data_IF_555645830596
#
_entry.id   IF_555645830596
#
_cell.length_a   1.000
_cell.length_b   1.000
_cell.length_c   1.000
_cell.angle_alpha   90.00
_cell.angle_beta   90.00
_cell.angle_gamma   90.00
#
_symmetry.space_group_name_H-M   'P 1'
#
loop_
_entity.id
_entity.type
_entity.pdbx_description
1 polymer ?
#
# COMPACT_ATOMS: atom_id res chain seq x y z
N UNK A 1 39.24 -54.43 47.92
CA UNK A 1 39.66 -53.85 46.85
C UNK A 1 38.56 -54.22 45.79
N UNK A 2 37.73 -53.06 45.22
CA UNK A 2 36.55 -52.75 44.81
C UNK A 2 36.55 -52.19 43.91
N UNK A 3 36.94 -52.80 42.22
CA UNK A 3 36.86 -51.71 41.21
C UNK A 3 35.75 -51.12 40.83
N UNK A 4 35.89 -50.09 40.18
CA UNK A 4 34.68 -49.31 39.92
C UNK A 4 34.80 -49.12 38.36
N UNK A 5 33.77 -49.45 37.58
CA UNK A 5 33.47 -49.39 36.03
C UNK A 5 32.78 -47.76 35.81
N UNK A 6 33.96 -47.55 34.96
CA UNK A 6 33.19 -45.38 34.60
C UNK A 6 32.19 -46.27 33.36
N UNK A 7 31.24 -45.70 33.24
CA UNK A 7 30.15 -45.41 31.67
C UNK A 7 31.14 -44.58 31.17
N UNK A 8 31.52 -45.36 29.48
CA UNK A 8 31.80 -44.51 28.43
C UNK A 8 30.29 -43.83 27.87
N UNK A 9 30.12 -42.74 28.15
CA UNK A 9 28.93 -42.16 27.56
C UNK A 9 29.56 -41.86 25.82
N UNK A 10 28.75 -42.74 24.92
CA UNK A 10 29.00 -42.58 23.70
C UNK A 10 28.26 -41.41 23.07
N UNK A 11 28.93 -40.63 22.56
CA UNK A 11 28.52 -39.54 22.05
C UNK A 11 27.84 -39.48 20.77
N UNK A 12 26.81 -39.94 20.23
CA UNK A 12 26.16 -40.11 19.14
C UNK A 12 26.14 -38.78 18.32
N UNK A 13 27.00 -38.36 17.39
CA UNK A 13 26.64 -37.04 17.28
C UNK A 13 25.64 -37.14 15.77
N UNK A 14 24.56 -36.67 16.22
CA UNK A 14 23.55 -36.79 14.96
C UNK A 14 23.91 -35.26 14.44
N UNK A 15 24.43 -35.64 13.34
CA UNK A 15 24.35 -34.23 12.62
C UNK A 15 23.09 -34.59 11.51
N UNK A 16 22.30 -33.22 12.57
CA UNK A 16 21.54 -32.74 12.02
C UNK A 16 21.70 -32.60 10.59
N UNK A 17 20.97 -32.52 9.89
CA UNK A 17 20.81 -31.52 8.71
C UNK A 17 19.76 -30.78 8.89
N UNK A 18 20.29 -29.68 9.90
CA UNK A 18 18.83 -28.53 9.50
C UNK A 18 18.38 -27.60 8.19
N UNK A 19 17.35 -28.33 7.68
CA UNK A 19 16.96 -27.99 6.30
C UNK A 19 16.87 -26.65 7.06
N UNK A 20 17.73 -25.68 6.02
CA UNK A 20 17.60 -24.15 6.40
C UNK A 20 16.38 -24.16 5.38
N UNK A 21 15.10 -23.88 5.87
CA UNK A 21 14.21 -23.15 5.45
C UNK A 21 14.30 -21.91 4.78
N UNK A 22 14.54 -21.93 3.12
CA UNK A 22 14.83 -20.93 2.52
C UNK A 22 13.53 -19.78 3.57
N UNK A 23 14.06 -18.61 4.23
CA UNK A 23 13.00 -17.42 4.33
C UNK A 23 12.37 -17.20 2.89
N UNK A 24 11.10 -17.54 3.30
CA UNK A 24 9.89 -16.77 2.20
C UNK A 24 9.79 -15.41 2.30
N UNK A 25 10.10 -15.00 1.44
CA UNK A 25 10.28 -13.45 0.76
C UNK A 25 8.82 -12.82 1.65
N UNK A 26 10.11 -11.39 2.18
CA UNK A 26 8.69 -10.86 2.63
C UNK A 26 7.27 -9.72 1.87
N UNK A 27 6.41 -9.53 1.95
CA UNK A 27 6.30 -8.09 1.21
C UNK A 27 6.36 -7.34 0.91
N UNK A 28 7.36 -6.66 1.76
CA UNK A 28 7.96 -5.68 1.44
C UNK A 28 8.82 -5.80 0.45
N UNK A 29 10.00 -6.75 0.53
CA UNK A 29 10.69 -6.93 -0.48
C UNK A 29 10.44 -7.32 -1.83
N UNK A 30 9.23 -7.93 -2.16
CA UNK A 30 8.51 -8.21 -3.45
C UNK A 30 8.22 -6.87 -3.65
N UNK A 31 7.42 -5.66 -2.75
CA UNK A 31 6.95 -4.31 -3.37
C UNK A 31 8.45 -3.95 -3.81
N UNK A 32 9.66 -3.87 -2.86
CA UNK A 32 10.82 -3.56 -4.15
C UNK A 32 11.38 -3.75 -4.85
N UNK A 33 11.09 -5.12 -4.89
CA UNK A 33 11.28 -6.05 -6.57
C UNK A 33 10.79 -5.28 -7.62
N UNK A 34 9.45 -5.00 -7.62
CA UNK A 34 8.35 -4.29 -8.61
C UNK A 34 9.33 -3.34 -8.25
N UNK A 35 8.90 -2.04 -7.71
CA UNK A 35 9.24 -1.10 -7.64
C UNK A 35 10.35 -0.90 -8.58
N UNK A 36 11.66 -1.46 -8.01
CA UNK A 36 12.93 -1.58 -8.98
C UNK A 36 12.76 -1.59 -10.40
N UNK A 37 11.90 -3.15 -10.69
CA UNK A 37 11.28 -3.08 -12.54
C UNK A 37 11.13 -2.37 -12.95
N UNK A 38 9.70 -1.43 -12.45
CA UNK A 38 9.18 -0.47 -13.45
C UNK A 38 9.92 0.57 -13.21
N UNK A 39 10.96 1.17 -12.18
CA UNK A 39 12.25 1.97 -12.43
C UNK A 39 12.96 1.88 -13.78
N UNK A 40 13.35 0.75 -13.71
CA UNK A 40 13.91 0.18 -14.84
C UNK A 40 13.19 0.15 -16.20
N UNK A 41 12.05 -0.02 -16.20
CA UNK A 41 11.33 -0.21 -17.58
C UNK A 41 10.93 1.25 -17.25
N UNK A 42 10.74 2.13 -17.02
CA UNK A 42 10.48 3.74 -16.91
C UNK A 42 11.64 4.28 -17.31
N UNK A 43 13.01 4.52 -16.94
CA UNK A 43 14.10 4.36 -17.59
C UNK A 43 14.41 3.98 -18.70
N UNK A 44 14.01 2.77 -19.49
CA UNK A 44 14.31 2.09 -20.67
C UNK A 44 13.09 3.02 -21.49
N UNK A 45 12.00 3.61 -21.18
CA UNK A 45 11.10 3.41 -22.02
C UNK A 45 11.27 5.51 -22.69
N UNK A 46 12.21 5.57 -21.34
CA UNK A 46 12.39 7.47 -21.61
C UNK A 46 14.09 7.40 -22.75
N UNK A 47 14.63 6.20 -22.55
CA UNK A 47 15.23 6.24 -23.95
C UNK A 47 14.93 5.37 -25.11
N UNK A 48 13.43 5.61 -25.13
CA UNK A 48 12.86 4.70 -26.05
C UNK A 48 13.14 3.05 -26.50
N UNK A 49 13.39 2.75 -25.34
CA UNK A 49 13.95 1.13 -25.59
C UNK A 49 12.21 0.18 -24.92
N UNK A 50 12.20 -0.79 -25.60
CA UNK A 50 11.20 -1.79 -25.27
C UNK A 50 11.54 -2.29 -23.56
N UNK A 51 10.23 -2.53 -22.73
CA UNK A 51 10.51 -2.62 -21.25
C UNK A 51 10.63 -4.21 -21.45
N UNK A 52 11.62 -4.86 -20.61
CA UNK A 52 12.16 -6.22 -20.06
C UNK A 52 10.96 -6.72 -19.72
N UNK A 53 10.80 -8.15 -20.07
CA UNK A 53 9.68 -9.05 -19.29
C UNK A 53 10.55 -9.92 -18.33
N UNK A 54 10.00 -10.23 -16.95
CA UNK A 54 10.41 -10.87 -16.01
C UNK A 54 10.71 -12.20 -16.61
N UNK A 55 11.33 -13.35 -16.03
CA UNK A 55 12.12 -14.15 -16.45
C UNK A 55 12.74 -15.11 -14.90
N UNK A 56 11.83 -16.26 -14.41
CA UNK A 56 11.83 -16.69 -13.11
C UNK A 56 13.08 -17.56 -12.54
N UNK A 57 13.85 -17.72 -13.53
CA UNK A 57 15.52 -18.10 -13.35
C UNK A 57 16.50 -16.98 -12.74
N UNK A 58 16.11 -16.27 -13.59
CA UNK A 58 17.16 -15.03 -13.30
C UNK A 58 16.49 -14.21 -11.29
N UNK A 59 15.09 -14.09 -11.43
CA UNK A 59 14.17 -13.79 -10.23
C UNK A 59 14.93 -14.54 -8.74
N UNK A 60 14.88 -15.82 -9.26
CA UNK A 60 15.97 -16.69 -8.31
C UNK A 60 16.80 -16.72 -7.88
N UNK A 61 18.21 -16.43 -8.92
CA UNK A 61 19.03 -16.14 -8.74
C UNK A 61 19.26 -15.02 -8.31
N UNK A 62 18.88 -13.91 -8.45
CA UNK A 62 18.65 -12.22 -7.87
C UNK A 62 18.36 -12.10 -6.73
N UNK A 63 17.34 -13.25 -6.09
CA UNK A 63 17.31 -13.53 -4.77
C UNK A 63 17.98 -13.65 -3.63
N UNK A 64 18.67 -15.20 -4.21
CA UNK A 64 20.09 -15.98 -3.92
C UNK A 64 20.65 -14.77 -3.79
N UNK A 65 21.43 -14.28 -4.56
CA UNK A 65 22.69 -13.33 -5.00
C UNK A 65 22.48 -12.08 -4.01
N UNK A 66 20.98 -11.58 -3.31
CA UNK A 66 20.83 -10.35 -2.64
C UNK A 66 20.85 -10.90 -1.13
N UNK A 67 20.53 -12.48 -1.32
CA UNK A 67 20.53 -12.71 0.37
C UNK A 67 22.15 -12.84 0.82
N UNK A 68 22.44 -13.75 -0.16
CA UNK A 68 24.26 -14.10 0.34
C UNK A 68 24.94 -12.43 0.53
N UNK A 69 24.81 -11.11 -0.27
CA UNK A 69 25.05 -10.40 0.28
C UNK A 69 24.65 -9.95 1.98
N UNK A 70 23.31 -9.80 1.49
CA UNK A 70 23.08 -9.36 3.02
C UNK A 70 23.05 -10.76 4.41
N UNK A 71 23.98 -11.53 4.10
CA UNK A 71 24.09 -11.95 4.60
C UNK A 71 25.72 -12.23 5.26
N UNK A 72 26.41 -11.16 4.47
CA UNK A 72 27.89 -10.63 4.29
C UNK A 72 28.97 -12.22 3.89
N UNK A 73 28.29 -12.83 3.11
CA UNK A 73 28.91 -13.98 2.41
C UNK A 73 29.87 -13.67 0.98
N UNK A 74 30.10 -12.78 0.83
CA UNK A 74 31.06 -12.41 0.05
C UNK A 74 32.54 -12.36 0.11
N UNK A 75 32.71 -13.18 -1.39
CA UNK A 75 34.50 -13.72 -1.27
C UNK A 75 35.35 -12.61 -0.80
N UNK A 76 36.16 -12.69 -0.09
CA UNK A 76 37.47 -11.73 0.72
C UNK A 76 36.32 -10.93 1.23
N UNK A 77 35.00 -11.02 1.83
CA UNK A 77 34.79 -10.41 3.00
C UNK A 77 34.23 -9.13 2.23
N UNK A 78 33.95 -8.51 0.88
CA UNK A 78 33.42 -7.60 0.39
C UNK A 78 31.88 -7.46 0.90
N UNK A 79 31.20 -6.04 0.89
CA UNK A 79 30.01 -5.85 1.09
C UNK A 79 28.78 -6.39 0.08
N UNK A 80 29.27 -6.19 -1.07
CA UNK A 80 28.70 -6.57 -2.31
C UNK A 80 29.25 -7.46 -3.02
N UNK A 81 28.97 -8.18 -3.79
CA UNK A 81 29.89 -9.06 -5.03
C UNK A 81 28.86 -9.77 -5.87
N UNK A 82 29.51 -9.75 -7.14
CA UNK A 82 28.77 -10.39 -8.50
C UNK A 82 29.06 -11.94 -8.50
N UNK A 83 27.79 -12.31 -8.64
CA UNK A 83 27.54 -13.93 -9.44
C UNK A 83 28.87 -14.30 -10.05
N UNK A 84 29.94 -15.19 -9.55
CA UNK A 84 31.01 -15.32 -10.36
C UNK A 84 30.41 -16.54 -11.57
N UNK A 85 29.30 -17.07 -11.13
CA UNK A 85 29.02 -18.08 -12.25
C UNK A 85 27.12 -17.76 -13.02
N UNK A 86 27.67 -16.89 -13.00
CA UNK A 86 25.97 -15.80 -13.54
C UNK A 86 25.42 -16.98 -14.95
N UNK A 87 26.77 -17.56 -15.67
CA UNK A 87 26.28 -18.33 -17.16
C UNK A 87 25.62 -19.82 -17.04
N UNK A 88 25.81 -19.95 -15.39
CA UNK A 88 25.09 -21.27 -14.99
C UNK A 88 23.40 -21.04 -14.59
N UNK A 89 22.74 -20.20 -14.43
CA UNK A 89 21.74 -19.37 -14.07
C UNK A 89 20.72 -19.62 -14.58
N UNK A 90 20.44 -19.72 -16.16
CA UNK A 90 19.82 -20.38 -17.41
C UNK A 90 20.48 -20.73 -18.82
N UNK A 91 20.25 -21.00 -19.37
CA UNK A 91 20.30 -21.85 -20.63
C UNK A 91 20.07 -20.75 -22.19
N UNK A 92 20.28 -21.08 -23.31
CA UNK A 92 19.94 -20.66 -24.82
C UNK A 92 19.96 -18.98 -23.99
N UNK A 93 20.56 -18.13 -23.51
CA UNK A 93 20.68 -16.85 -23.66
C UNK A 93 21.99 -16.65 -24.58
N UNK A 94 22.01 -15.06 -24.94
CA UNK A 94 23.05 -14.98 -25.95
C UNK A 94 23.76 -13.44 -25.28
N UNK A 95 23.37 -12.79 -24.07
CA UNK A 95 23.85 -11.58 -23.37
C UNK A 95 23.28 -11.67 -22.16
N UNK A 96 24.16 -12.19 -21.43
CA UNK A 96 23.93 -11.63 -19.36
C UNK A 96 24.66 -10.27 -18.83
N UNK A 97 23.81 -9.70 -17.70
CA UNK A 97 24.52 -8.48 -17.37
C UNK A 97 23.74 -8.63 -15.54
N UNK A 98 24.65 -8.05 -14.71
CA UNK A 98 24.15 -7.99 -13.67
C UNK A 98 24.88 -6.77 -12.56
N UNK A 99 23.59 -5.58 -12.48
CA UNK A 99 23.96 -4.85 -11.32
C UNK A 99 23.56 -5.04 -10.11
N UNK A 100 24.48 -5.25 -8.97
CA UNK A 100 24.25 -5.51 -7.59
C UNK A 100 24.35 -3.78 -6.67
N UNK A 101 24.03 -3.58 -5.64
CA UNK A 101 23.34 -2.71 -5.10
C UNK A 101 23.58 -2.80 -3.10
N UNK A 102 23.69 -1.77 -2.59
CA UNK A 102 23.54 -1.79 -1.37
C UNK A 102 23.24 -0.50 -0.96
N UNK A 103 21.50 -0.26 -0.72
CA UNK A 103 21.10 1.47 -0.53
C UNK A 103 21.21 1.19 1.06
N UNK A 104 21.15 2.60 1.87
CA UNK A 104 20.64 3.06 3.15
C UNK A 104 19.05 3.31 3.56
N UNK A 105 18.66 2.56 4.43
CA UNK A 105 17.11 2.69 4.51
C UNK A 105 16.22 2.31 3.64
N UNK A 106 15.36 1.90 3.88
CA UNK A 106 14.33 1.05 2.78
C UNK A 106 13.53 2.30 2.69
N UNK A 107 12.79 3.24 3.10
CA UNK A 107 12.29 4.15 3.28
C UNK A 107 12.85 5.35 2.27
N UNK A 108 12.53 5.19 0.74
CA UNK A 108 13.05 5.56 -0.28
C UNK A 108 13.92 5.24 -0.60
N UNK A 109 14.72 3.83 -0.50
CA UNK A 109 16.05 3.46 -0.81
C UNK A 109 15.93 3.01 -2.12
N UNK A 110 14.77 2.33 -2.76
CA UNK A 110 14.83 1.61 -4.09
C UNK A 110 15.13 2.66 -4.76
N UNK A 111 14.33 3.68 -5.20
CA UNK A 111 14.16 5.11 -6.21
C UNK A 111 16.00 5.43 -5.94
N UNK A 112 16.17 6.06 -4.89
CA UNK A 112 17.53 6.45 -4.19
C UNK A 112 18.85 5.49 -4.87
N UNK A 113 18.93 3.96 -5.06
CA UNK A 113 19.50 3.15 -5.46
C UNK A 113 19.64 3.18 -7.13
N UNK A 114 18.55 3.02 -7.05
CA UNK A 114 18.38 2.99 -8.72
C UNK A 114 18.89 4.47 -9.50
N UNK A 115 18.18 5.51 -8.66
CA UNK A 115 19.38 6.98 -9.27
C UNK A 115 20.52 6.49 -9.01
N UNK A 116 21.17 5.79 -7.96
CA UNK A 116 22.46 5.97 -8.07
C UNK A 116 23.16 4.50 -9.27
N UNK A 117 22.55 4.06 -9.73
CA UNK A 117 22.72 2.92 -10.68
C UNK A 117 22.44 3.61 -12.08
N UNK A 118 21.64 4.61 -12.07
CA UNK A 118 21.55 4.97 -13.32
C UNK A 118 22.61 6.48 -13.33
N UNK A 119 23.19 6.63 -12.48
CA UNK A 119 24.75 7.88 -12.52
C UNK A 119 25.65 6.77 -12.97
N UNK A 120 25.76 6.24 -12.25
CA UNK A 120 26.82 4.82 -12.69
C UNK A 120 26.63 4.17 -14.07
N UNK A 121 28.48 5.32 -14.43
CA UNK A 121 28.27 4.54 -15.83
C UNK A 121 28.11 2.85 -16.58
N UNK A 122 28.26 2.13 -15.86
CA UNK A 122 28.50 0.34 -15.62
C UNK A 122 27.41 -0.09 -15.33
N UNK A 123 26.48 0.12 -14.61
CA UNK A 123 24.92 -0.03 -13.66
C UNK A 123 23.78 0.64 -15.08
N UNK A 124 24.21 2.06 -15.75
CA UNK A 124 23.65 2.36 -16.09
C UNK A 124 23.45 1.59 -17.98
N UNK A 125 24.71 1.55 -18.14
CA UNK A 125 24.96 0.62 -19.27
C UNK A 125 24.20 -0.48 -19.37
N UNK A 126 24.26 -1.55 -18.34
CA UNK A 126 23.35 -2.65 -18.21
C UNK A 126 21.97 -2.21 -18.31
N UNK A 127 21.70 -1.27 -17.70
CA UNK A 127 19.81 -0.82 -17.73
C UNK A 127 19.49 -0.86 -19.38
N UNK A 128 20.38 -0.04 -19.82
CA UNK A 128 19.86 0.27 -21.27
C UNK A 128 20.29 -0.81 -22.21
N UNK A 129 20.90 -1.75 -21.87
CA UNK A 129 21.23 -2.75 -22.74
C UNK A 129 20.52 -3.24 -23.43
N UNK A 130 21.14 -4.03 -24.38
CA UNK A 130 20.15 -5.23 -25.71
C UNK A 130 19.81 -6.49 -24.80
N UNK A 131 19.13 -6.14 -23.63
CA UNK A 131 17.76 -7.18 -23.46
C UNK A 131 16.22 -7.20 -23.35
N UNK A 132 16.29 -8.34 -23.74
CA UNK A 132 14.60 -8.76 -23.45
C UNK A 132 13.99 -9.05 -21.98
N UNK A 133 14.95 -9.56 -21.11
CA UNK A 133 14.32 -9.95 -19.85
C UNK A 133 15.38 -9.63 -18.60
N UNK A 134 15.01 -9.53 -17.59
CA UNK A 134 15.36 -8.74 -16.32
C UNK A 134 14.70 -9.94 -14.90
N UNK A 135 15.59 -10.33 -14.16
CA UNK A 135 15.07 -10.79 -12.40
C UNK A 135 15.51 -9.20 -11.28
N UNK A 136 14.89 -9.54 -10.57
CA UNK A 136 14.73 -8.53 -9.31
C UNK A 136 15.08 -9.18 -8.56
N UNK A 137 16.27 -9.50 -7.42
CA UNK A 137 16.16 -9.68 -6.09
C UNK A 137 16.77 -8.50 -5.03
N UNK A 138 15.41 -8.42 -3.95
CA UNK A 138 15.85 -7.50 -3.31
C UNK A 138 15.58 -8.17 -1.14
N UNK A 139 16.45 -7.88 -0.91
CA UNK A 139 16.58 -8.08 0.62
C UNK A 139 16.61 -7.02 1.44
N UNK A 140 15.85 -6.99 2.18
CA UNK A 140 15.75 -5.84 3.51
C UNK A 140 16.31 -6.33 4.87
N UNK A 141 17.35 -6.13 5.31
CA UNK A 141 17.63 -6.49 6.82
C UNK A 141 17.33 -5.97 8.01
N UNK A 142 17.01 -6.19 8.87
CA UNK A 142 16.48 -5.55 10.24
C UNK A 142 16.82 -3.90 10.47
N UNK A 143 18.52 -4.18 10.18
CA UNK A 143 18.78 -2.63 10.27
C UNK A 143 18.14 -1.84 8.87
N UNK A 144 17.38 -2.11 8.28
CA UNK A 144 16.58 -1.11 7.03
C UNK A 144 17.46 -1.28 6.23
N UNK A 145 18.83 -2.09 5.87
CA UNK A 145 19.68 -1.71 4.93
C UNK A 145 18.79 -2.91 3.56
N UNK A 146 19.31 -2.30 2.70
CA UNK A 146 18.46 -2.85 0.95
C UNK A 146 19.64 -3.19 0.67
N UNK A 147 19.52 -4.55 0.11
CA UNK A 147 20.23 -5.25 -1.06
C UNK A 147 19.56 -5.52 -2.11
N UNK A 148 19.95 -4.89 -3.04
CA UNK A 148 19.49 -5.45 -4.48
C UNK A 148 20.38 -5.95 -5.42
N UNK A 149 20.12 -7.11 -6.32
CA UNK A 149 20.76 -7.77 -7.41
C UNK A 149 19.62 -7.62 -8.44
N UNK A 150 20.07 -6.95 -9.63
CA UNK A 150 19.21 -7.18 -10.53
C UNK A 150 20.22 -7.81 -11.91
N UNK A 151 19.36 -9.33 -12.52
CA UNK A 151 20.55 -10.21 -13.36
C UNK A 151 19.09 -9.83 -14.89
N UNK A 152 19.90 -9.31 -16.27
CA UNK A 152 19.56 -8.72 -17.32
C UNK A 152 20.16 -10.20 -18.17
N UNK A 153 19.17 -10.88 -19.24
CA UNK A 153 19.33 -11.65 -20.39
C UNK A 153 18.89 -10.78 -21.52
N UNK A 154 19.16 -11.36 -22.42
CA UNK A 154 18.64 -11.51 -23.87
C UNK A 154 18.77 -12.89 -24.07
N UNK A 155 17.25 -13.66 -24.32
CA UNK A 155 17.15 -14.93 -24.38
C UNK A 155 16.14 -14.81 -25.71
N UNK A 156 15.74 -16.16 -26.26
CA UNK A 156 14.66 -16.54 -26.97
C UNK A 156 13.57 -15.79 -26.93
N UNK A 157 12.50 -15.32 -27.91
CA UNK A 157 11.32 -14.66 -27.28
C UNK A 157 10.06 -16.14 -26.59
N UNK A 158 9.42 -15.09 -25.42
CA UNK A 158 8.78 -16.28 -24.91
C UNK A 158 8.99 -17.20 -23.78
N UNK A 159 9.91 -16.72 -22.99
CA UNK A 159 10.18 -17.50 -22.10
C UNK A 159 10.15 -16.96 -20.37
N UNK A 160 9.16 -16.09 -20.54
CA UNK A 160 8.24 -15.33 -19.67
C UNK A 160 7.79 -15.59 -18.46
N UNK A 161 8.01 -16.03 -17.10
CA UNK A 161 6.88 -16.99 -16.35
C UNK A 161 6.63 -15.18 -15.76
N UNK A 162 5.23 -15.30 -15.58
CA UNK A 162 4.82 -14.56 -14.35
C UNK A 162 5.30 -13.67 -13.10
N UNK A 163 5.55 -12.76 -13.07
CA UNK A 163 5.77 -12.34 -11.48
C UNK A 163 4.88 -13.49 -10.72
N UNK A 164 4.92 -13.67 -9.05
CA UNK A 164 4.43 -13.92 -8.60
C UNK A 164 2.75 -13.52 -8.24
N UNK A 165 1.90 -13.93 -8.72
CA UNK A 165 0.54 -13.40 -9.38
C UNK A 165 0.21 -12.13 -9.15
N UNK A 166 0.88 -10.89 -10.49
CA UNK A 166 -0.60 -10.40 -10.70
C UNK A 166 -1.88 -10.53 -9.77
N UNK A 167 -2.87 -9.72 -8.86
CA UNK A 167 -3.97 -10.15 -9.33
C UNK A 167 -4.96 -9.80 -10.13
N UNK A 168 -4.83 -10.80 -11.01
CA UNK A 168 -5.65 -10.93 -12.50
C UNK A 168 -5.81 -9.81 -13.46
N UNK A 169 -5.07 -9.25 -14.06
CA UNK A 169 -5.52 -7.84 -14.59
C UNK A 169 -7.05 -8.25 -15.20
N UNK A 170 -7.78 -7.12 -14.51
CA UNK A 170 -9.37 -6.56 -15.04
C UNK A 170 -9.07 -5.99 -16.24
N UNK A 171 -9.72 -6.27 -17.22
CA UNK A 171 -9.96 -5.77 -18.56
C UNK A 171 -9.51 -3.53 -18.00
N UNK A 172 -9.63 -2.90 -19.29
CA UNK A 172 -9.41 -1.98 -19.22
C UNK A 172 -9.27 -0.64 -17.83
N UNK A 173 -8.06 -0.37 -17.93
CA UNK A 173 -7.61 0.97 -16.55
C UNK A 173 -8.55 1.63 -16.44
N UNK A 174 -9.44 1.49 -15.92
CA UNK A 174 -10.82 2.54 -14.99
C UNK A 174 -11.69 1.74 -14.16
N UNK A 175 -12.00 1.47 -12.77
CA UNK A 175 -12.97 0.95 -11.69
C UNK A 175 -14.44 1.61 -12.82
N UNK A 176 -15.16 -0.07 -13.34
CA UNK A 176 -16.19 0.51 -13.76
C UNK A 176 -17.67 0.73 -12.67
N UNK A 177 -17.83 1.60 -12.28
CA UNK A 177 -18.90 2.24 -11.45
C UNK A 177 -19.90 2.71 -12.53
N UNK A 178 -21.11 2.82 -11.90
CA UNK A 178 -22.18 3.13 -12.61
C UNK A 178 -21.93 4.70 -12.58
N UNK A 179 -22.37 5.20 -14.08
CA UNK A 179 -22.53 6.86 -14.05
C UNK A 179 -23.36 7.73 -13.04
N UNK A 180 -22.42 8.37 -11.78
CA UNK A 180 -22.95 9.21 -11.16
C UNK A 180 -23.55 10.54 -12.15
N UNK A 181 -24.36 11.47 -11.12
CA UNK A 181 -24.04 12.89 -11.54
C UNK A 181 -23.27 14.03 -11.17
N UNK A 182 -23.18 14.62 -12.34
CA UNK A 182 -22.19 15.59 -12.20
C UNK A 182 -21.34 16.48 -10.61
N UNK A 183 -20.85 16.36 -10.45
CA UNK A 183 -20.20 16.93 -8.90
C UNK A 183 -20.57 15.89 -7.61
N UNK A 184 -21.44 14.99 -7.84
CA UNK A 184 -21.16 13.58 -6.77
C UNK A 184 -19.95 12.75 -6.26
N UNK A 185 -19.65 12.74 -5.36
CA UNK A 185 -18.67 11.78 -5.28
C UNK A 185 -18.41 10.73 -5.50
N UNK A 186 -17.01 9.89 -5.82
CA UNK A 186 -17.06 8.58 -6.88
C UNK A 186 -15.92 7.32 -5.59
N UNK A 187 -16.20 6.78 -5.89
CA UNK A 187 -15.15 5.37 -5.52
C UNK A 187 -14.03 5.22 -6.17
N UNK A 188 -13.08 4.99 -5.16
CA UNK A 188 -11.40 4.44 -5.42
C UNK A 188 -11.64 3.46 -5.01
N UNK A 189 -10.50 2.19 -5.06
CA UNK A 189 -10.07 1.21 -4.40
C UNK A 189 -8.45 1.27 -4.20
N UNK A 190 -8.22 1.07 -2.78
CA UNK A 190 -6.79 0.76 -2.26
C UNK A 190 -6.38 -0.54 -2.12
N UNK A 191 -5.28 -0.88 -2.64
CA UNK A 191 -4.68 -2.53 -2.43
C UNK A 191 -3.85 -1.98 -1.25
N UNK A 192 -4.53 -2.60 -0.14
CA UNK A 192 -3.64 -2.39 1.67
C UNK A 192 -2.11 -3.06 1.40
N UNK A 193 -2.05 -4.53 0.36
CA UNK A 193 -0.66 -4.92 0.26
C UNK A 193 0.06 -4.82 -1.29
N UNK A 194 -0.20 -4.44 -2.08
CA UNK A 194 0.41 -3.29 -2.77
C UNK A 194 0.55 -2.10 -3.18
N UNK A 195 -0.28 -1.64 -2.36
CA UNK A 195 -0.01 0.08 -2.20
C UNK A 195 -0.36 0.83 -3.12
N UNK A 196 -1.61 -0.17 -4.68
CA UNK A 196 -2.02 0.49 -5.68
C UNK A 196 -2.94 1.01 -5.18
N UNK A 197 -3.49 1.87 -5.87
CA UNK A 197 -4.68 2.83 -6.11
C UNK A 197 -5.33 2.75 -7.57
N UNK A 198 -6.72 2.62 -7.52
CA UNK A 198 -7.56 2.72 -9.04
C UNK A 198 -8.80 3.59 -8.67
N UNK A 199 -9.11 4.79 -8.71
CA UNK A 199 -10.04 5.75 -8.71
C UNK A 199 -11.11 5.91 -9.87
N UNK A 200 -11.83 5.89 -9.61
CA UNK A 200 -13.10 5.73 -10.95
C UNK A 200 -12.96 7.36 -11.66
N UNK A 201 -12.88 7.38 -12.93
CA UNK A 201 -12.79 8.62 -13.49
C UNK A 201 -11.16 8.89 -13.58
N UNK A 202 -10.49 8.00 -13.25
CA UNK A 202 -8.96 8.27 -13.78
C UNK A 202 -8.47 7.51 -14.76
N UNK A 203 -7.72 8.25 -15.58
CA UNK A 203 -7.15 7.21 -16.49
C UNK A 203 -5.94 6.05 -16.18
N UNK A 204 -5.77 6.04 -15.38
CA UNK A 204 -4.61 4.77 -15.40
C UNK A 204 -4.55 4.43 -13.14
N UNK A 205 -4.02 3.08 -12.77
CA UNK A 205 -3.99 2.99 -11.66
C UNK A 205 -2.31 3.36 -11.13
N UNK A 206 -2.19 3.97 -10.03
CA UNK A 206 -0.97 4.32 -9.75
C UNK A 206 -0.57 3.94 -7.98
N UNK A 207 0.60 3.58 -7.60
CA UNK A 207 1.23 3.66 -6.55
C UNK A 207 1.74 4.61 -5.72
N UNK A 208 1.02 4.74 -4.06
CA UNK A 208 1.04 5.19 -3.36
C UNK A 208 1.06 4.60 -2.09
N UNK A 209 2.00 4.67 -1.01
CA UNK A 209 2.19 4.32 -0.02
C UNK A 209 2.76 2.80 0.21
N UNK A 210 2.66 2.59 1.42
CA UNK A 210 3.33 1.02 1.96
C UNK A 210 2.42 0.06 2.30
N UNK A 211 2.44 -1.22 2.12
CA UNK A 211 1.59 -2.38 2.66
C UNK A 211 1.02 -1.85 3.77
N UNK A 212 0.00 -2.09 4.44
CA UNK A 212 -0.75 -1.78 5.43
C UNK A 212 -1.18 -0.22 6.06
N UNK A 213 -0.52 0.37 5.19
CA UNK A 213 -0.79 1.84 5.47
C UNK A 213 -2.46 2.39 4.94
N UNK A 214 -3.08 2.85 5.83
CA UNK A 214 -4.98 2.85 6.18
C UNK A 214 -4.88 3.66 4.78
N UNK A 215 -6.10 3.56 3.97
CA UNK A 215 -5.82 4.71 2.93
C UNK A 215 -7.01 5.42 3.74
N UNK A 216 -7.04 6.91 3.02
CA UNK A 216 -8.17 8.07 3.18
C UNK A 216 -8.01 9.22 1.84
N UNK A 217 -8.74 10.26 1.89
CA UNK A 217 -8.55 10.80 0.58
C UNK A 217 -9.58 12.06 1.22
N UNK A 218 -9.24 13.33 0.73
CA UNK A 218 -9.74 14.74 1.11
C UNK A 218 -9.17 15.81 0.22
N UNK A 219 -9.93 16.49 0.20
CA UNK A 219 -9.09 18.01 -0.63
C UNK A 219 -8.38 18.64 0.13
N UNK A 220 -7.08 18.73 0.26
CA UNK A 220 -6.00 18.88 1.19
C UNK A 220 -5.24 20.46 1.07
N UNK A 221 -5.77 20.94 -0.11
CA UNK A 221 -5.62 22.43 -0.48
C UNK A 221 -6.24 23.10 -1.29
N UNK A 222 -7.66 22.76 -0.92
CA UNK A 222 -9.45 23.68 -1.13
C UNK A 222 -8.96 23.91 -2.71
N UNK A 223 -8.56 23.09 -3.90
CA UNK A 223 -8.85 22.96 -5.22
C UNK A 223 -10.22 22.75 -5.40
N UNK A 224 -11.08 21.81 -4.81
CA UNK A 224 -12.44 21.38 -4.71
C UNK A 224 -12.17 19.64 -5.39
N UNK A 225 -10.78 19.10 -5.85
CA UNK A 225 -10.57 17.97 -6.33
C UNK A 225 -9.99 16.89 -4.69
N UNK A 226 -10.63 15.79 -4.67
CA UNK A 226 -10.15 15.20 -3.41
C UNK A 226 -9.09 14.28 -4.20
N UNK A 227 -8.02 13.81 -2.98
CA UNK A 227 -6.62 13.15 -3.23
C UNK A 227 -6.29 12.61 -2.19
N UNK A 228 -5.41 11.59 -3.13
CA UNK A 228 -5.57 10.31 -1.87
C UNK A 228 -4.23 10.85 -0.55
N UNK A 229 -4.66 10.18 0.53
CA UNK A 229 -3.77 10.03 1.55
C UNK A 229 -3.59 8.84 2.12
N UNK A 230 -2.71 8.40 3.33
CA UNK A 230 -2.68 7.40 3.95
C UNK A 230 -1.94 7.67 5.57
N UNK A 231 -2.48 7.22 6.32
CA UNK A 231 -1.99 6.53 7.72
C UNK A 231 -1.22 5.60 7.78
N UNK A 232 0.18 5.51 8.48
CA UNK A 232 0.98 4.32 8.78
C UNK A 232 0.67 4.41 10.02
N UNK A 233 -0.11 3.12 10.27
CA UNK A 233 -0.03 2.70 12.02
C UNK A 233 0.71 2.50 13.06
N UNK A 234 1.95 1.66 12.25
CA UNK A 234 3.01 1.42 12.74
C UNK A 234 3.59 2.71 13.36
N UNK A 235 3.66 3.68 12.61
CA UNK A 235 4.31 5.17 13.20
C UNK A 235 3.86 6.37 13.48
N UNK A 236 1.78 6.34 13.42
CA UNK A 236 1.39 7.53 13.52
C UNK A 236 1.62 8.68 12.39
N UNK A 237 2.15 8.24 11.43
CA UNK A 237 2.12 9.24 10.52
C UNK A 237 1.15 9.08 9.31
N UNK A 238 1.00 10.65 9.11
CA UNK A 238 -0.21 10.74 7.80
C UNK A 238 0.96 10.99 6.74
N UNK A 239 0.45 10.98 5.69
CA UNK A 239 1.07 10.71 4.25
C UNK A 239 -0.07 12.08 3.13
N UNK A 240 0.18 12.88 2.81
CA UNK A 240 -1.07 13.58 2.21
C UNK A 240 -0.36 13.74 0.49
N UNK A 241 -1.17 13.53 -0.41
CA UNK A 241 -0.56 13.94 -1.58
C UNK A 241 -1.73 14.87 -2.44
N UNK A 242 -1.02 15.81 -2.46
CA UNK A 242 -2.24 17.22 -3.39
C UNK A 242 -2.46 16.67 -5.12
N UNK A 243 -2.11 14.90 -5.49
CA UNK A 243 -2.19 15.03 -6.98
C UNK A 243 -2.15 13.38 -6.95
N UNK A 244 -2.94 13.02 -7.71
CA UNK A 244 -3.38 11.67 -8.11
C UNK A 244 -2.59 10.70 -9.11
N UNK A 245 -1.50 10.40 -8.56
CA UNK A 245 -0.49 10.05 -9.58
C UNK A 245 0.36 9.50 -8.59
N UNK A 246 1.55 8.64 -9.25
CA UNK A 246 2.30 7.90 -8.21
C UNK A 246 3.72 9.12 -7.98
N UNK A 247 4.15 8.20 -6.57
CA UNK A 247 5.52 9.58 -6.21
C UNK A 247 5.00 9.64 -4.54
N UNK A 248 5.89 10.25 -3.89
CA UNK A 248 6.22 11.01 -2.83
C UNK A 248 5.25 11.55 -2.04
N UNK A 249 4.98 11.71 -1.11
CA UNK A 249 4.06 12.57 0.19
C UNK A 249 4.65 14.33 -0.42
N UNK A 250 3.43 15.10 -0.48
CA UNK A 250 3.70 16.21 -0.33
C UNK A 250 3.80 16.98 0.89
N UNK A 251 3.23 16.42 1.81
CA UNK A 251 2.90 16.64 3.16
C UNK A 251 2.93 15.09 4.08
N UNK A 252 3.67 15.42 5.48
CA UNK A 252 4.08 14.26 6.08
C UNK A 252 4.41 15.00 7.16
N UNK A 253 3.18 14.32 8.64
CA UNK A 253 3.29 14.61 9.89
C UNK A 253 2.72 13.72 10.78
N UNK A 254 3.32 13.68 12.62
CA UNK A 254 2.78 13.08 12.99
C UNK A 254 2.14 13.39 13.86
N UNK A 255 0.68 12.28 13.69
CA UNK A 255 -0.64 13.12 14.00
C UNK A 255 -1.26 11.93 14.45
N UNK A 256 -0.62 10.88 15.48
CA UNK A 256 -1.35 9.38 15.86
C UNK A 256 -0.60 8.63 16.69
N UNK A 257 -0.99 7.23 17.05
CA UNK A 257 -0.53 6.69 17.60
C UNK A 257 -0.96 4.89 17.13
N UNK A 258 -0.12 3.64 17.08
CA UNK A 258 -0.90 2.52 16.47
C UNK A 258 -2.22 2.73 17.07
N UNK A 259 -2.91 2.24 16.00
CA UNK A 259 -4.72 1.39 16.77
C UNK A 259 -5.72 2.61 16.40
N UNK A 260 -4.92 3.78 16.38
CA UNK A 260 -5.87 5.39 15.69
C UNK A 260 -6.43 4.92 14.40
N UNK A 261 -7.44 5.34 14.24
CA UNK A 261 -8.16 5.55 13.28
C UNK A 261 -7.83 6.81 12.20
N UNK A 262 -7.37 7.08 11.01
CA UNK A 262 -7.47 8.38 10.56
C UNK A 262 -8.78 9.00 9.74
N UNK A 263 -9.25 9.88 9.83
CA UNK A 263 -10.45 10.83 9.11
C UNK A 263 -9.90 12.16 8.65
N UNK A 264 -10.84 12.65 7.76
CA UNK A 264 -10.55 13.68 7.50
C UNK A 264 -12.34 14.55 7.00
N UNK A 265 -11.60 15.48 6.80
CA UNK A 265 -13.12 17.00 6.52
C UNK A 265 -12.37 18.36 7.06
N UNK A 266 -13.84 19.17 6.95
CA UNK A 266 -13.55 20.52 6.72
C UNK A 266 -14.18 20.74 8.25
N UNK A 267 -13.45 20.89 9.65
CA UNK A 267 -13.97 20.88 10.61
C UNK A 267 -14.80 22.44 10.95
N UNK A 268 -13.82 23.21 10.29
CA UNK A 268 -14.16 24.64 10.83
C UNK A 268 -15.10 25.50 9.63
N UNK A 269 -15.47 24.84 9.25
CA UNK A 269 -15.98 25.26 7.53
C UNK A 269 -15.62 26.44 7.09
N UNK A 270 -13.78 26.54 6.56
CA UNK A 270 -13.11 27.20 6.04
C UNK A 270 -12.83 26.80 4.64
N UNK A 271 -13.62 25.32 4.46
CA UNK A 271 -13.70 24.67 2.66
C UNK A 271 -12.06 24.24 2.94
N UNK A 272 -11.10 23.92 3.70
CA UNK A 272 -10.08 22.96 3.36
C UNK A 272 -9.99 21.80 4.65
N UNK A 273 -9.95 20.80 4.38
CA UNK A 273 -10.01 19.54 4.86
C UNK A 273 -9.09 19.15 4.80
N UNK A 274 -8.70 18.66 6.66
CA UNK A 274 -7.56 18.35 7.30
C UNK A 274 -8.14 17.45 8.24
N UNK A 275 -6.70 16.84 8.61
CA UNK A 275 -6.56 15.50 9.35
C UNK A 275 -7.43 15.15 10.86
N UNK A 276 -8.10 14.21 10.96
CA UNK A 276 -8.18 13.89 11.95
C UNK A 276 -8.14 12.28 12.79
N UNK A 277 -7.96 12.11 13.93
CA UNK A 277 -7.88 10.52 14.22
C UNK A 277 -9.02 10.32 15.76
N UNK A 278 -9.28 9.11 15.52
CA UNK A 278 -10.16 8.45 16.14
C UNK A 278 -9.16 7.46 16.91
N UNK A 279 -9.36 7.79 18.67
CA UNK A 279 -8.87 6.57 19.49
C UNK A 279 -9.68 5.68 20.02
N UNK A 280 -9.47 4.40 19.35
CA UNK A 280 -10.29 3.59 19.84
C UNK A 280 -10.31 2.86 21.52
N UNK A 281 -9.16 3.20 22.24
CA UNK A 281 -9.07 2.71 23.12
C UNK A 281 -9.46 4.06 24.31
N UNK A 282 -10.36 4.99 23.80
CA UNK A 282 -10.14 6.12 24.64
C UNK A 282 -12.26 6.51 24.27
N UNK A 283 -12.37 5.88 22.46
CA UNK A 283 -13.49 6.15 22.26
C UNK A 283 -13.61 7.79 22.14
N UNK A 284 -12.67 8.57 21.38
CA UNK A 284 -12.23 9.75 21.37
C UNK A 284 -11.71 9.94 19.86
N UNK A 285 -11.99 11.18 19.28
CA UNK A 285 -11.62 11.81 18.08
C UNK A 285 -10.94 13.17 18.96
N UNK A 286 -9.89 13.35 18.18
CA UNK A 286 -8.84 14.57 17.48
C UNK A 286 -8.82 14.78 16.16
N UNK A 287 -9.18 16.44 16.20
CA UNK A 287 -9.21 16.63 14.91
C UNK A 287 -8.77 17.99 15.02
N UNK A 288 -7.82 18.48 13.89
CA UNK A 288 -7.31 19.56 13.81
C UNK A 288 -7.67 19.92 12.05
N UNK A 289 -7.44 21.84 12.28
CA UNK A 289 -8.10 22.61 11.39
C UNK A 289 -6.67 23.11 10.57
N UNK A 290 -5.93 22.52 10.59
CA UNK A 290 -4.46 22.09 9.64
C UNK A 290 -3.83 20.84 9.38
N UNK A 291 -2.84 21.17 7.94
CA UNK A 291 -2.40 19.81 7.60
C UNK A 291 -0.69 20.43 8.19
N UNK A 292 -0.93 20.67 9.22
CA UNK A 292 0.76 20.91 9.92
C UNK A 292 1.02 20.07 11.09
N UNK A 293 2.11 20.00 11.77
CA UNK A 293 2.80 19.25 12.64
C UNK A 293 2.22 20.09 14.24
N UNK A 294 0.95 19.55 14.84
CA UNK A 294 0.81 20.00 15.67
C UNK A 294 -0.21 19.25 16.92
N UNK A 295 -1.16 19.90 17.75
CA UNK A 295 -1.41 18.83 18.50
C UNK A 295 -3.32 19.41 17.90
N UNK A 296 -4.29 18.77 18.44
CA UNK A 296 -5.89 18.38 17.98
C UNK A 296 -5.75 20.00 18.58
N UNK A 297 -6.73 20.69 17.72
CA UNK A 297 -7.49 22.17 18.02
C UNK A 297 -9.08 21.40 18.92
N UNK A 298 -9.73 20.56 18.31
CA UNK A 298 -10.48 19.68 19.02
C UNK A 298 -10.38 18.05 19.19
N UNK A 299 -11.05 18.25 20.63
CA UNK A 299 -10.72 16.77 21.11
C UNK A 299 -12.27 16.11 21.82
N UNK A 300 -13.19 15.73 20.87
CA UNK A 300 -14.42 14.60 21.26
C UNK A 300 -14.27 14.04 21.84
N UNK A 301 -15.61 13.53 22.80
CA UNK A 301 -16.09 12.57 23.62
C UNK A 301 -17.03 11.95 22.72
N UNK A 302 -17.28 11.16 21.93
CA UNK A 302 -18.43 10.49 20.81
C UNK A 302 -18.79 8.94 20.74
N UNK A 303 -19.19 8.49 20.77
CA UNK A 303 -19.90 7.16 21.13
C UNK A 303 -19.20 6.11 21.88
N UNK A 304 -18.94 5.28 21.58
CA UNK A 304 -18.59 4.11 22.73
C UNK A 304 -17.49 3.06 22.13
N UNK A 305 -16.89 2.06 23.03
CA UNK A 305 -15.72 1.33 22.88
C UNK A 305 -15.91 0.51 22.03
N UNK A 306 -15.20 0.18 20.60
CA UNK A 306 -15.80 -0.99 19.60
C UNK A 306 -16.46 -0.17 18.13
N UNK A 307 -17.05 1.19 18.14
CA UNK A 307 -17.84 1.91 17.78
C UNK A 307 -16.73 2.09 16.27
N UNK A 308 -17.07 2.32 15.12
CA UNK A 308 -16.28 2.80 13.88
C UNK A 308 -16.20 4.15 13.50
N UNK A 309 -15.70 4.62 13.67
CA UNK A 309 -15.53 6.32 12.87
C UNK A 309 -16.15 6.72 12.27
N UNK A 310 -16.55 7.77 11.73
CA UNK A 310 -16.92 8.03 10.17
C UNK A 310 -17.03 9.51 10.24
N UNK A 311 -16.66 10.51 9.38
CA UNK A 311 -16.88 11.63 8.95
C UNK A 311 -17.45 12.24 7.82
N UNK A 312 -18.18 13.22 7.79
CA UNK A 312 -19.09 14.36 6.22
C UNK A 312 -19.47 15.20 6.92
N UNK A 313 -20.29 16.05 5.79
CA UNK A 313 -21.35 16.75 6.16
C UNK A 313 -22.94 16.19 5.67
N UNK A 314 -22.99 16.01 7.15
CA UNK A 314 -24.48 14.93 7.30
C UNK A 314 -25.67 15.72 7.08
N UNK A 315 -25.60 17.73 7.62
CA UNK A 315 -26.70 18.42 7.16
C UNK A 315 -26.66 19.31 6.00
N UNK A 316 -25.46 19.46 5.49
CA UNK A 316 -25.43 19.70 4.16
C UNK A 316 -24.63 21.26 4.15
N UNK A 317 -24.63 21.90 5.35
CA UNK A 317 -24.42 23.42 5.57
C UNK A 317 -22.12 23.21 5.45
N UNK A 318 -21.86 22.65 5.17
CA UNK A 318 -20.56 22.93 4.25
C UNK A 318 -19.60 22.55 5.37
N UNK A 319 -20.01 22.19 6.55
CA UNK A 319 -19.31 21.71 7.62
C UNK A 319 -19.02 20.31 8.07
N UNK A 320 -17.75 19.19 8.00
CA UNK A 320 -17.94 17.93 8.01
C UNK A 320 -17.95 17.56 9.84
N UNK A 321 -18.75 17.03 10.12
CA UNK A 321 -18.80 16.29 11.55
C UNK A 321 -18.47 14.96 12.07
N UNK A 322 -18.85 14.50 12.26
CA UNK A 322 -18.25 13.52 13.06
C UNK A 322 -19.69 12.20 13.18
N UNK A 323 -19.39 10.65 12.77
CA UNK A 323 -20.37 10.15 13.65
C UNK A 323 -19.36 8.63 13.61
N UNK A 324 -20.25 7.91 14.29
CA UNK A 324 -20.23 6.46 14.95
C UNK A 324 -20.99 5.60 14.38
N UNK A 325 -20.46 4.72 13.63
CA UNK A 325 -21.50 3.07 13.52
C UNK A 325 -20.85 2.21 14.89
N UNK A 326 -22.46 1.46 14.94
CA UNK A 326 -22.12 0.29 16.56
C UNK A 326 -22.29 -0.59 15.69
N UNK A 327 -21.82 -1.28 15.57
CA UNK A 327 -21.91 -2.60 15.23
C UNK A 327 -22.70 -3.75 15.64
N UNK A 328 -22.49 -3.66 17.09
CA UNK A 328 -23.17 -4.20 18.23
C UNK A 328 -24.82 -4.36 18.08
N UNK A 329 -25.49 -3.12 17.17
CA UNK A 329 -26.51 -2.86 17.17
C UNK A 329 -27.07 -2.24 16.12
N UNK A 330 -26.25 -2.43 14.70
CA UNK A 330 -26.58 -1.79 13.65
C UNK A 330 -26.69 -0.52 13.89
N UNK A 331 -26.45 -0.01 14.54
CA UNK A 331 -26.77 1.72 14.38
C UNK A 331 -25.72 3.08 14.23
N UNK A 332 -26.24 3.82 13.65
CA UNK A 332 -25.25 4.88 13.51
C UNK A 332 -25.98 6.00 13.87
N UNK A 333 -24.75 6.52 14.60
CA UNK A 333 -25.30 7.75 15.62
C UNK A 333 -24.29 8.89 14.90
N UNK A 334 -25.16 9.74 14.01
CA UNK A 334 -24.71 11.35 14.07
C UNK A 334 -24.58 12.42 14.69
N UNK A 335 -23.69 13.52 14.82
CA UNK A 335 -23.19 14.28 15.33
C UNK A 335 -23.72 16.11 14.26
N UNK A 336 -24.82 16.01 14.14
CA UNK A 336 -25.37 16.81 12.94
C UNK A 336 -25.78 18.33 14.37
N UNK A 337 -24.68 19.43 14.30
CA UNK A 337 -24.93 20.73 15.39
C UNK A 337 -25.51 20.15 16.99
N UNK A 338 -26.59 20.44 16.85
CA UNK A 338 -27.13 20.32 19.01
C UNK A 338 -27.70 19.48 18.93
N UNK A 339 -28.12 18.77 18.14
CA UNK A 339 -28.73 17.07 18.26
C UNK A 339 -28.15 15.99 17.72
N UNK A 340 -27.77 14.85 18.38
CA UNK A 340 -27.10 13.90 17.92
C UNK A 340 -28.41 13.10 17.46
N UNK A 341 -28.40 12.68 16.15
CA UNK A 341 -29.41 11.46 15.70
C UNK A 341 -29.21 9.89 15.54
N UNK A 342 -29.63 9.10 15.34
CA UNK A 342 -29.69 7.69 15.37
C UNK A 342 -30.12 7.29 14.30
N UNK A 343 -30.13 6.21 13.32
CA UNK A 343 -30.40 5.56 12.40
C UNK A 343 -30.02 4.17 12.21
N UNK A 344 -30.91 3.34 12.02
CA UNK A 344 -30.95 2.02 12.13
C UNK A 344 -30.02 1.56 10.55
N UNK A 345 -29.17 0.44 10.78
CA UNK A 345 -28.92 -0.21 9.55
C UNK A 345 -28.77 -1.43 9.51
N UNK A 346 -29.73 -1.88 9.85
CA UNK A 346 -29.96 -3.70 9.79
C UNK A 346 -29.36 -4.44 8.70
N UNK A 347 -29.23 -3.82 7.58
CA UNK A 347 -28.57 -4.14 6.23
C UNK A 347 -27.31 -4.40 6.19
N UNK A 348 -26.73 -3.17 7.31
CA UNK A 348 -24.99 -3.28 7.19
C UNK A 348 -24.43 -5.08 7.81
N UNK A 349 -23.91 -5.92 7.24
CA UNK A 349 -23.24 -7.27 7.93
C UNK A 349 -22.29 -7.18 8.65
N UNK A 350 -21.68 -8.02 9.17
CA UNK A 350 -20.39 -8.15 9.81
C UNK A 350 -19.26 -8.31 8.61
N UNK A 351 -17.94 -7.54 8.67
CA UNK A 351 -17.00 -7.41 7.70
C UNK A 351 -17.38 -6.73 6.33
N UNK A 352 -18.38 -5.89 6.34
CA UNK A 352 -18.88 -4.47 5.41
C UNK A 352 -17.52 -3.78 6.22
N UNK A 353 -17.30 -3.06 5.54
CA UNK A 353 -16.55 -1.68 5.27
C UNK A 353 -17.08 -0.37 4.92
N UNK A 354 -17.28 0.71 5.94
CA UNK A 354 -18.23 1.96 5.92
C UNK A 354 -17.36 3.05 5.08
N UNK A 355 -18.37 3.72 4.46
CA UNK A 355 -17.33 4.99 3.91
C UNK A 355 -18.73 6.07 3.58
N UNK A 356 -18.22 7.25 3.29
CA UNK A 356 -18.83 8.24 3.71
C UNK A 356 -19.04 9.26 1.88
N UNK A 357 -19.92 9.81 1.97
CA UNK A 357 -19.58 10.31 0.49
C UNK A 357 -21.36 11.01 0.38
N UNK A 358 -21.09 12.19 -1.06
CA UNK A 358 -22.53 13.12 -1.35
C UNK A 358 -22.28 12.17 -2.69
N UNK A 359 -23.65 10.78 -2.57
CA UNK A 359 -23.84 10.31 -3.80
C UNK A 359 -24.62 10.93 -5.26
N UNK A 360 -25.22 11.73 -5.13
CA UNK A 360 -26.11 12.78 -5.12
C UNK A 360 -25.83 14.20 -6.02
N UNK A 361 -25.03 14.69 -5.09
CA UNK A 361 -24.34 16.02 -5.58
C UNK A 361 -25.15 17.13 -5.09
N UNK A 362 -25.71 16.44 -4.05
CA UNK A 362 -26.69 17.30 -3.25
C UNK A 362 -26.29 18.40 -2.06
N UNK A 363 -24.83 18.05 -1.71
CA UNK A 363 -24.00 18.61 -0.87
C UNK A 363 -24.13 18.14 0.97
N UNK A 364 -25.07 17.30 0.73
CA UNK A 364 -25.34 16.08 2.15
C UNK A 364 -24.24 14.29 1.88
N UNK A 365 -23.96 14.95 2.74
CA UNK A 365 -23.08 13.15 3.03
C UNK A 365 -24.04 12.21 3.71
N UNK A 366 -23.60 10.80 2.89
CA UNK A 366 -24.87 9.97 3.72
C UNK A 366 -23.83 8.82 3.41
N UNK A 367 -24.04 7.35 3.94
CA UNK A 367 -23.34 5.77 3.87
C UNK A 367 -23.58 5.18 2.53
N UNK A 368 -22.28 4.68 1.96
CA UNK A 368 -21.63 3.79 1.53
C UNK A 368 -21.33 2.62 2.42
N UNK A 369 -21.45 1.73 1.60
CA UNK A 369 -20.34 0.81 2.75
C UNK A 369 -20.06 -1.05 0.96
N UNK A 370 -18.73 -1.02 1.39
CA UNK A 370 -18.33 -2.34 0.43
C UNK A 370 -18.46 -3.60 1.14
N UNK A 371 -18.96 -4.59 0.41
CA UNK A 371 -19.44 -5.99 1.20
C UNK A 371 -18.39 -7.28 1.01
N UNK A 372 -16.93 -7.16 1.41
CA UNK A 372 -15.93 -7.98 0.30
C UNK A 372 -16.66 -8.99 0.26
N UNK A 373 -17.26 -9.97 1.17
CA UNK A 373 -18.25 -11.44 0.67
C UNK A 373 -18.56 -11.91 -0.63
N UNK A 374 -18.96 -10.36 -1.34
CA UNK A 374 -20.13 -10.39 -2.76
C UNK A 374 -19.18 -9.92 -3.52
N UNK A 375 -18.14 -9.01 -3.25
CA UNK A 375 -17.54 -7.73 -4.12
C UNK A 375 -18.39 -6.72 -4.65
N UNK A 376 -19.44 -6.27 -3.55
CA UNK A 376 -20.48 -5.98 -3.82
C UNK A 376 -20.67 -4.41 -3.08
N UNK A 377 -20.39 -3.16 -3.65
CA UNK A 377 -20.22 -1.77 -2.91
C UNK A 377 -22.12 -1.06 -2.86
N UNK A 378 -22.28 -0.65 -1.80
CA UNK A 378 -23.65 -0.24 -1.75
C UNK A 378 -23.54 1.21 -1.04
N UNK A 379 -24.63 2.01 -1.61
CA UNK A 379 -24.94 2.89 -1.15
C UNK A 379 -26.30 3.93 -1.07
N UNK A 380 -26.38 4.97 -0.48
CA UNK A 380 -27.94 5.40 -0.48
C UNK A 380 -27.69 6.84 -0.53
N UNK A 381 -28.26 7.70 -0.85
CA UNK A 381 -28.75 9.14 -0.92
C UNK A 381 -29.18 9.44 0.04
N UNK A 382 -30.00 8.68 1.50
CA UNK A 382 -30.64 8.79 2.75
C UNK A 382 -30.02 8.14 3.72
N UNK A 383 -30.01 8.91 4.67
CA UNK A 383 -29.62 7.87 6.04
C UNK A 383 -30.03 6.51 6.68
N UNK A 384 -31.65 7.05 5.86
CA UNK A 384 -32.95 6.06 6.48
C UNK A 384 -33.34 5.70 5.18
N UNK A 385 -32.69 4.44 4.42
CA UNK A 385 -33.09 4.03 3.30
C UNK A 385 -33.24 1.89 3.47
N UNK A 386 -34.32 1.30 2.92
CA UNK A 386 -34.74 0.06 3.17
C UNK A 386 -33.82 -0.77 2.30
N UNK A 387 -33.67 0.09 1.13
CA UNK A 387 -32.93 -0.78 -0.52
C UNK A 387 -32.10 0.44 -0.81
N UNK A 388 -30.85 0.30 -0.28
CA UNK A 388 -29.77 0.54 -0.83
C UNK A 388 -29.65 0.51 -2.37
N UNK A 389 -28.77 1.67 -3.43
CA UNK A 389 -28.39 0.93 -4.56
C UNK A 389 -26.88 0.42 -4.71
N UNK A 390 -26.73 -0.51 -5.52
CA UNK A 390 -25.64 -1.65 -5.75
C UNK A 390 -25.19 -1.56 -6.79
N UNK A 391 -23.86 -1.99 -6.81
CA UNK A 391 -22.47 -2.48 -8.00
C UNK A 391 -21.82 -3.60 -7.93
N UNK A 392 -21.29 -3.75 -8.57
CA UNK A 392 -19.97 -4.72 -8.53
C UNK A 392 -18.90 -4.03 -8.52
N UNK A 393 -18.02 -3.66 -7.32
CA UNK A 393 -17.13 -2.59 -7.10
C UNK A 393 -15.55 -3.65 -7.40
N UNK A 394 -15.48 -4.94 -7.00
CA UNK A 394 -14.40 -5.81 -7.22
C UNK A 394 -13.97 -6.88 -6.08
N UNK A 395 -13.03 -7.33 -5.74
CA UNK A 395 -12.33 -8.60 -4.43
C UNK A 395 -12.49 -8.09 -3.16
N UNK A 396 -12.30 -8.65 -2.40
CA UNK A 396 -11.97 -8.34 -0.82
C UNK A 396 -10.71 -7.43 -0.94
N UNK A 397 -9.29 -7.54 -1.62
CA UNK A 397 -8.40 -7.20 -1.62
C UNK A 397 -8.52 -5.73 -1.60
N UNK A 398 -9.47 -4.75 -1.81
CA UNK A 398 -8.98 -3.87 -1.36
C UNK A 398 -9.90 -3.12 -0.59
N UNK A 399 -9.67 -1.66 -0.23
CA UNK A 399 -9.95 -0.91 0.96
C UNK A 399 -10.72 -0.11 -0.16
N UNK A 400 -12.23 0.05 0.04
CA UNK A 400 -13.39 1.45 -0.60
C UNK A 400 -12.47 2.96 -0.18
N UNK A 401 -12.21 3.92 -0.80
CA UNK A 401 -12.62 4.89 -0.79
C UNK A 401 -13.35 6.02 -1.91
N UNK A 402 -12.83 7.11 -0.78
CA UNK A 402 -14.20 8.31 -1.69
C UNK A 402 -14.15 9.38 -1.41
N UNK A 403 -14.42 9.91 -2.54
CA UNK A 403 -13.79 11.50 -2.97
C UNK A 403 -14.78 12.24 -4.63
N UNK A 404 -14.19 13.54 -4.46
CA UNK A 404 -14.33 14.15 -5.64
C UNK A 404 -13.28 14.15 -6.43
N UNK A 405 -13.07 12.95 -7.24
CA UNK A 405 -11.35 12.82 -7.74
C UNK A 405 -11.59 13.73 -9.40
#
# INVERSE_FOLDING_TARGET
MRRILAPVIALLLVLGVVPVALAEQTASELGAESEFYELINTSRAAEGLEPLAVYGDLIDDARAQSELQAADLCEGGARICHNDDLGSVTTNWTRLGENVGVGGNYAGGVSQLHDAFMASPGHHANIMGDYNYAGIGVVIREDGSLYVTVVFMLGPDGLSSELPDEPEQAGPNSLSVPAFPPGADLIGQHNPNAGTWELAGEDAPFYYGNPADVPMACDWDQDGRTTVGLYRASSGFLYLRQTNTFGVADISIFYGIPEDRPLCGDWNGDGLETVGIYRPSEARFYLRNSNTQGVADMVLDYGDFGDIPLAGDWDGDGVSTIATFRPANKTLYVSSGSDAASYDRSDYQAGDTLVVGDWDADGRDTIGYFRPSTGTFHYSNWLIDSAPEYFYLGNDRYSPVVGRW
#
